data_IF_413090310021
#
_entry.id   IF_413090310021
#
_cell.length_a   1.000
_cell.length_b   1.000
_cell.length_c   1.000
_cell.angle_alpha   90.00
_cell.angle_beta   90.00
_cell.angle_gamma   90.00
#
_symmetry.space_group_name_H-M   'P 1'
#
loop_
_entity.id
_entity.type
_entity.pdbx_description
1 polymer ?
#
# COMPACT_ATOMS: atom_id res chain seq x y z
N UNK A 1 -13.83 2.84 -10.34
CA UNK A 1 -12.90 4.45 -10.48
C UNK A 1 -11.54 3.92 -11.03
N UNK A 2 -10.61 4.68 -11.82
CA UNK A 2 -9.29 4.16 -12.90
C UNK A 2 -8.39 5.68 -12.28
N UNK A 3 -9.12 6.75 -12.06
CA UNK A 3 -8.08 7.22 -11.88
C UNK A 3 -8.19 7.98 -10.36
N UNK A 4 -6.77 7.95 -10.20
CA UNK A 4 -7.16 8.72 -8.52
C UNK A 4 -7.19 9.96 -8.45
N UNK A 5 -7.53 11.07 -9.31
CA UNK A 5 -8.04 12.56 -8.94
C UNK A 5 -9.64 12.32 -9.02
N UNK A 6 -10.23 11.55 -9.90
CA UNK A 6 -11.51 11.39 -9.46
C UNK A 6 -11.86 11.03 -8.54
N UNK A 7 -10.74 9.67 -7.61
CA UNK A 7 -11.08 8.70 -6.65
C UNK A 7 -11.25 10.16 -5.44
N UNK A 8 -10.07 11.27 -5.27
CA UNK A 8 -10.69 12.35 -4.54
C UNK A 8 -11.66 12.84 -4.24
N UNK A 9 -12.96 13.31 -4.74
CA UNK A 9 -14.18 13.51 -4.95
C UNK A 9 -15.30 12.24 -4.93
N UNK A 10 -15.09 11.20 -4.62
CA UNK A 10 -15.76 10.35 -4.63
C UNK A 10 -16.43 10.51 -2.91
N UNK A 11 -17.95 9.81 -3.02
CA UNK A 11 -18.77 9.87 -2.20
C UNK A 11 -19.78 8.99 -2.40
N UNK A 12 -20.30 8.58 -1.14
CA UNK A 12 -21.48 7.59 -0.68
C UNK A 12 -21.08 6.23 -1.46
N UNK A 13 -21.68 5.87 -2.43
CA UNK A 13 -21.69 4.19 -2.62
C UNK A 13 -20.32 4.30 -3.49
N UNK A 14 -19.69 4.91 -3.90
CA UNK A 14 -18.39 5.35 -4.60
C UNK A 14 -17.44 5.28 -4.02
N UNK A 15 -17.21 5.42 -2.50
CA UNK A 15 -16.55 5.80 -1.06
C UNK A 15 -16.00 3.19 -1.11
N UNK A 16 -14.63 3.22 -1.41
CA UNK A 16 -14.11 1.87 -1.56
C UNK A 16 -14.34 1.40 -0.26
N UNK A 17 -13.98 2.26 1.07
CA UNK A 17 -13.69 1.37 2.22
C UNK A 17 -14.43 2.12 2.84
N UNK A 18 -15.99 1.93 3.18
CA UNK A 18 -16.56 2.53 4.06
C UNK A 18 -16.37 2.54 5.62
N UNK A 19 -16.02 1.52 6.33
CA UNK A 19 -15.29 1.05 7.11
C UNK A 19 -14.61 2.07 7.73
N UNK A 20 -13.84 2.65 6.76
CA UNK A 20 -12.65 3.61 7.22
C UNK A 20 -12.91 4.91 6.80
N UNK A 21 -14.14 5.16 7.02
CA UNK A 21 -14.41 6.92 6.39
C UNK A 21 -15.19 6.87 5.04
N UNK A 22 -15.48 8.35 4.75
CA UNK A 22 -16.23 8.86 3.92
C UNK A 22 -15.55 9.04 2.62
N UNK A 23 -14.33 8.67 2.32
CA UNK A 23 -13.27 9.65 1.17
C UNK A 23 -12.77 7.96 0.75
N UNK A 24 -12.02 7.94 -0.20
CA UNK A 24 -11.26 7.64 -0.82
C UNK A 24 -9.59 7.40 -0.43
N UNK A 25 -9.63 8.63 0.28
CA UNK A 25 -7.95 9.37 0.55
C UNK A 25 -7.79 8.02 1.73
N UNK A 26 -6.63 6.91 1.27
CA UNK A 26 -6.26 5.97 2.35
C UNK A 26 -5.06 7.04 3.80
N UNK A 27 -4.09 8.07 3.27
CA UNK A 27 -3.04 8.87 3.83
C UNK A 27 -3.13 9.96 3.10
N UNK A 28 -2.97 11.27 4.07
CA UNK A 28 -2.86 12.25 3.99
C UNK A 28 -1.19 12.81 5.02
N UNK A 29 -0.81 13.53 3.83
CA UNK A 29 0.46 14.15 5.28
C UNK A 29 1.05 14.71 4.61
N UNK A 30 1.59 16.33 5.23
CA UNK A 30 1.99 17.20 4.79
C UNK A 30 3.23 17.27 5.59
N UNK A 31 4.41 17.42 4.57
CA UNK A 31 5.75 17.89 5.32
C UNK A 31 6.56 18.99 4.71
N UNK A 32 6.81 20.02 5.53
CA UNK A 32 7.34 21.57 5.40
C UNK A 32 8.63 21.35 6.29
N UNK A 33 9.40 22.01 5.29
CA UNK A 33 10.97 21.95 5.86
C UNK A 33 12.00 23.23 5.37
N UNK A 34 11.95 24.41 6.76
CA UNK A 34 12.48 25.38 5.98
C UNK A 34 11.50 26.61 5.79
N UNK A 35 11.99 27.30 5.44
CA UNK A 35 10.67 29.00 5.34
C UNK A 35 10.30 29.01 3.69
N UNK A 36 9.97 27.72 3.46
CA UNK A 36 9.41 27.39 1.88
C UNK A 36 8.82 28.90 1.33
N UNK A 37 8.09 29.53 2.29
CA UNK A 37 7.29 30.75 1.55
C UNK A 37 7.82 31.61 0.84
N UNK A 38 8.74 31.97 1.90
CA UNK A 38 10.05 32.91 1.64
C UNK A 38 11.24 32.79 1.26
N UNK A 39 11.02 31.64 0.91
CA UNK A 39 12.49 31.25 -0.53
C UNK A 39 11.52 31.18 -1.63
N UNK A 40 10.37 31.02 -1.97
CA UNK A 40 9.67 31.33 -3.08
C UNK A 40 9.52 32.70 -3.32
N UNK A 41 9.22 33.06 -2.61
CA UNK A 41 8.94 34.83 -2.79
C UNK A 41 9.90 35.83 -3.04
N UNK A 42 11.59 35.01 -3.04
CA UNK A 42 12.69 35.57 -3.36
C UNK A 42 13.52 34.97 -4.33
N UNK A 43 12.89 34.19 -5.29
CA UNK A 43 12.97 33.43 -6.09
C UNK A 43 13.18 34.21 -7.51
N UNK A 44 13.91 34.31 -7.99
CA UNK A 44 14.34 34.84 -9.56
C UNK A 44 13.08 34.13 -10.65
N UNK A 45 13.35 33.45 -10.63
CA UNK A 45 12.28 31.72 -10.96
C UNK A 45 11.77 31.11 -10.61
N UNK A 46 10.52 30.44 -11.00
CA UNK A 46 9.65 29.41 -9.86
C UNK A 46 9.07 28.70 -11.64
N UNK A 47 9.63 27.16 -11.20
CA UNK A 47 9.58 26.55 -12.54
C UNK A 47 8.08 25.44 -11.84
N UNK A 48 7.23 24.71 -12.29
CA UNK A 48 6.32 24.36 -11.92
C UNK A 48 5.75 23.23 -12.82
N UNK A 49 5.93 21.93 -12.57
CA UNK A 49 5.59 21.01 -14.03
C UNK A 49 4.61 19.73 -13.05
N UNK A 50 3.95 19.16 -13.88
CA UNK A 50 3.05 17.87 -12.94
C UNK A 50 3.75 16.27 -13.73
N UNK A 51 4.22 15.78 -12.98
CA UNK A 51 4.87 14.80 -13.20
C UNK A 51 3.80 13.81 -12.99
N UNK A 52 3.85 12.36 -13.70
CA UNK A 52 3.02 10.66 -13.75
C UNK A 52 3.95 10.02 -13.28
N UNK A 53 3.83 9.09 -12.57
CA UNK A 53 4.97 7.72 -13.01
C UNK A 53 3.66 6.98 -12.78
N UNK A 54 3.97 5.70 -14.03
CA UNK A 54 2.65 4.79 -14.24
C UNK A 54 3.67 3.31 -13.41
N UNK A 55 2.56 2.53 -13.14
CA UNK A 55 2.85 1.49 -12.24
C UNK A 55 3.09 0.81 -12.77
N UNK A 56 4.63 0.60 -12.16
CA UNK A 56 5.52 -0.10 -12.36
C UNK A 56 5.77 -1.79 -11.61
N UNK A 57 5.92 -3.33 -11.40
CA UNK A 57 6.13 -4.10 -11.50
C UNK A 57 7.40 -4.85 -10.65
N UNK A 58 7.40 -5.73 -10.09
CA UNK A 58 8.77 -6.05 -9.95
C UNK A 58 8.96 -6.84 -11.22
N UNK A 59 7.76 -7.86 -11.69
CA UNK A 59 7.85 -8.78 -12.53
C UNK A 59 8.97 -9.91 -12.40
N UNK A 60 9.20 -10.38 -11.21
CA UNK A 60 10.08 -11.64 -11.10
C UNK A 60 9.63 -12.88 -12.12
N UNK A 61 10.96 -13.67 -12.39
CA UNK A 61 10.98 -14.69 -13.49
C UNK A 61 10.70 -16.10 -12.62
N UNK A 62 10.52 -15.90 -11.49
CA UNK A 62 9.85 -17.20 -10.22
C UNK A 62 8.53 -16.17 -9.67
N UNK A 63 7.24 -16.99 -10.35
CA UNK A 63 6.00 -16.47 -9.58
C UNK A 63 5.48 -16.93 -8.64
N UNK A 64 5.04 -16.02 -7.32
CA UNK A 64 4.36 -15.90 -6.22
C UNK A 64 3.85 -17.81 -6.20
N UNK A 65 4.30 -18.72 -4.79
CA UNK A 65 4.42 -20.18 -4.62
C UNK A 65 4.68 -20.06 -2.94
N UNK A 66 3.66 -21.06 -2.57
CA UNK A 66 3.93 -21.63 -1.44
C UNK A 66 3.30 -22.69 -1.59
N UNK A 67 3.70 -24.03 -0.49
CA UNK A 67 2.97 -25.59 -0.17
C UNK A 67 2.84 -25.44 1.22
N UNK A 68 1.89 -25.10 1.78
CA UNK A 68 1.22 -25.74 3.15
C UNK A 68 1.12 -27.36 3.39
N UNK A 69 1.61 -28.02 4.49
CA UNK A 69 1.70 -29.42 5.01
C UNK A 69 1.57 -29.14 6.38
N UNK A 70 0.19 -29.90 6.71
CA UNK A 70 -0.55 -29.78 8.24
C UNK A 70 -0.10 -31.04 8.48
N UNK A 71 0.31 -30.94 10.32
CA UNK A 71 0.10 -32.69 10.56
C UNK A 71 -0.70 -32.27 11.46
N UNK A 72 -1.75 -33.31 11.36
CA UNK A 72 -2.86 -33.73 12.59
C UNK A 72 -2.58 -33.52 14.33
N UNK A 73 -1.47 -34.69 14.25
CA UNK A 73 -0.86 -35.49 15.31
C UNK A 73 -0.17 -33.78 16.61
N UNK A 74 -0.04 -32.99 15.94
CA UNK A 74 0.54 -31.72 16.23
C UNK A 74 0.11 -30.72 16.23
N UNK A 75 -1.20 -30.62 15.42
CA UNK A 75 -1.58 -29.42 14.84
C UNK A 75 -1.35 -28.08 14.34
N UNK A 76 0.19 -28.59 13.58
CA UNK A 76 0.91 -27.94 13.11
C UNK A 76 0.95 -27.51 11.37
N UNK A 77 1.34 -26.27 10.83
CA UNK A 77 1.71 -26.20 9.65
C UNK A 77 3.20 -25.90 9.64
N UNK A 78 3.53 -26.51 8.33
CA UNK A 78 4.75 -26.08 7.51
C UNK A 78 4.69 -25.75 6.44
N UNK A 79 5.27 -24.26 5.74
CA UNK A 79 4.89 -24.21 4.65
C UNK A 79 6.24 -23.39 4.51
N UNK A 80 6.27 -24.07 3.00
CA UNK A 80 7.49 -23.73 2.09
C UNK A 80 7.09 -22.82 0.82
N UNK A 81 7.45 -21.50 1.32
CA UNK A 81 7.35 -20.35 0.18
C UNK A 81 7.94 -19.47 -0.20
N UNK A 82 7.90 -18.95 -0.90
CA UNK A 82 9.45 -18.12 -2.06
C UNK A 82 9.32 -16.26 -1.29
N UNK A 83 8.97 -16.14 -0.01
CA UNK A 83 8.43 -14.80 0.52
C UNK A 83 10.04 -14.41 1.36
N UNK A 84 10.31 -12.83 1.38
CA UNK A 84 10.86 -12.62 2.09
C UNK A 84 10.77 -12.03 3.12
N UNK A 85 9.41 -12.73 3.40
CA UNK A 85 8.38 -11.63 4.35
C UNK A 85 8.34 -13.15 5.96
N UNK A 86 9.66 -13.75 5.89
CA UNK A 86 9.45 -15.16 6.84
C UNK A 86 8.64 -14.82 8.39
N UNK A 87 9.36 -13.76 8.87
CA UNK A 87 8.66 -13.70 10.10
C UNK A 87 6.74 -12.90 10.14
N UNK A 88 7.02 -11.80 9.43
CA UNK A 88 5.65 -11.49 9.07
C UNK A 88 3.84 -12.46 8.65
N UNK A 89 4.93 -13.17 7.52
CA UNK A 89 3.93 -14.23 7.16
C UNK A 89 3.63 -14.85 8.14
N UNK A 90 3.99 -15.26 8.84
CA UNK A 90 3.16 -16.33 9.98
C UNK A 90 2.70 -15.72 10.86
N UNK A 91 2.41 -14.76 11.56
CA UNK A 91 1.71 -14.06 12.28
C UNK A 91 0.15 -14.09 11.26
N UNK A 92 0.34 -13.24 10.24
CA UNK A 92 -0.88 -12.78 9.53
C UNK A 92 -1.66 -13.99 9.03
N UNK A 93 -1.04 -15.37 8.98
CA UNK A 93 -1.85 -16.42 8.85
C UNK A 93 -2.14 -16.94 10.19
N UNK A 94 -1.46 -17.17 11.19
CA UNK A 94 -2.18 -17.50 12.09
C UNK A 94 -3.46 -16.75 12.60
N UNK A 95 -3.42 -15.52 12.74
CA UNK A 95 -4.31 -14.73 12.35
C UNK A 95 -5.61 -14.84 11.49
N UNK A 96 -5.37 -14.83 10.49
CA UNK A 96 -6.12 -15.27 9.31
C UNK A 96 -6.56 -16.85 9.31
N UNK A 97 -6.42 -17.62 10.02
CA UNK A 97 -7.14 -19.18 10.75
C UNK A 97 -7.33 -19.15 12.02
N UNK A 98 -7.15 -18.07 13.13
CA UNK A 98 -7.67 -17.93 13.96
C UNK A 98 -7.06 -19.30 15.06
N UNK A 99 -5.62 -18.90 14.68
CA UNK A 99 -4.54 -20.50 16.06
C UNK A 99 -3.88 -19.42 15.86
#
# INVERSE_FOLDING_TARGET
MVDLEEALSSTGDAVLHPYRGDTNVALARTFTFGPVEEDFAKADRVIERRFRWPRSGGTPMETHGAVASFDPGTGKFTITANTSMYNYCGWMIADSLNV
#
